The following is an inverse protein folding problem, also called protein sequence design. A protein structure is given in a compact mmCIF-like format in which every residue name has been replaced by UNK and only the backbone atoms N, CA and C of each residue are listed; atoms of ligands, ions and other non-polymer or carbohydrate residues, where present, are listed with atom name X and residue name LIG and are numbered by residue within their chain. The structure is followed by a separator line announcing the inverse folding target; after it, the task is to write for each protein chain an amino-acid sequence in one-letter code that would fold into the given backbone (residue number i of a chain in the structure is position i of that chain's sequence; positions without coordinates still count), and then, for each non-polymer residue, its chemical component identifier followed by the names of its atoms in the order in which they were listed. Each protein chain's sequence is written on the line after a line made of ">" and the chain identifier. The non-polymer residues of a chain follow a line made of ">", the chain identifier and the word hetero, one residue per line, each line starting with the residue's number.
data_IF_574022430492
#
_entry.id   IF_574022430492
#
_cell.length_a   1.000
_cell.length_b   1.000
_cell.length_c   1.000
_cell.angle_alpha   90.00
_cell.angle_beta   90.00
_cell.angle_gamma   90.00
#
_symmetry.space_group_name_H-M   'P 1'
#
loop_
_entity.id
_entity.type
_entity.pdbx_description
1 polymer ?
#
# COMPACT_ATOMS: atom_id res chain seq x y z
N UNK A 1 -4.33 32.32 4.23
CA UNK A 1 -4.54 31.08 5.06
C UNK A 1 -5.83 30.82 4.09
N UNK A 2 -6.33 30.39 2.76
CA UNK A 2 -7.40 30.10 2.33
C UNK A 2 -8.15 28.61 2.85
N UNK A 3 -9.19 28.93 3.55
CA UNK A 3 -9.94 27.87 4.11
C UNK A 3 -10.30 27.56 2.85
N UNK A 4 -9.81 25.92 2.65
CA UNK A 4 -10.82 25.10 2.04
C UNK A 4 -12.24 24.88 2.50
N UNK A 5 -13.08 24.58 2.05
CA UNK A 5 -14.86 24.23 2.49
C UNK A 5 -14.16 22.95 3.24
N UNK A 6 -14.52 22.44 4.20
CA UNK A 6 -15.20 21.64 5.27
C UNK A 6 -15.45 20.19 4.55
N UNK A 7 -16.28 20.36 3.20
CA UNK A 7 -16.25 19.39 2.41
C UNK A 7 -15.57 18.42 1.62
N UNK A 8 -14.52 19.33 1.09
CA UNK A 8 -13.16 18.53 0.92
C UNK A 8 -12.18 18.03 1.35
N UNK A 9 -12.66 17.46 2.93
CA UNK A 9 -11.77 17.40 3.67
C UNK A 9 -11.73 15.66 4.22
N UNK A 10 -10.79 14.53 4.52
CA UNK A 10 -10.61 13.38 4.31
C UNK A 10 -10.07 12.95 6.00
N UNK A 11 -10.97 12.71 6.76
CA UNK A 11 -10.66 12.03 7.93
C UNK A 11 -9.86 10.28 8.01
N UNK A 12 -9.03 10.20 8.32
CA UNK A 12 -8.49 8.82 8.84
C UNK A 12 -9.16 8.16 9.84
N UNK A 13 -9.77 7.57 9.63
CA UNK A 13 -10.37 6.21 10.45
C UNK A 13 -9.90 5.58 11.68
N UNK A 14 -8.36 5.45 11.44
CA UNK A 14 -7.52 4.68 12.79
C UNK A 14 -7.11 6.52 13.27
N UNK A 15 -6.49 6.71 13.20
CA UNK A 15 -5.73 8.16 13.44
C UNK A 15 -6.63 9.46 14.16
N UNK A 16 -8.30 9.36 13.21
CA UNK A 16 -8.67 10.57 13.26
C UNK A 16 -8.19 12.35 12.99
N UNK A 17 -7.29 12.09 12.24
CA UNK A 17 -6.54 13.49 11.95
C UNK A 17 -6.82 13.76 10.44
N UNK A 18 -7.38 14.87 10.32
CA UNK A 18 -7.91 15.17 9.03
C UNK A 18 -7.08 16.34 8.30
N UNK A 19 -7.35 15.95 6.44
CA UNK A 19 -6.43 16.54 5.90
C UNK A 19 -7.73 16.66 5.37
N UNK A 20 -6.99 17.56 3.78
CA UNK A 20 -7.61 17.90 2.70
C UNK A 20 -7.58 16.72 1.56
N UNK A 21 -8.67 16.66 0.94
CA UNK A 21 -8.67 15.28 0.02
C UNK A 21 -7.92 15.64 -0.86
N UNK A 22 -7.44 16.59 -1.84
CA UNK A 22 -6.39 17.07 -3.02
C UNK A 22 -5.09 16.07 -1.81
N UNK A 23 -4.80 16.48 -0.63
CA UNK A 23 -3.16 16.68 0.11
C UNK A 23 -2.84 14.49 -0.32
N UNK A 24 -4.41 14.25 0.44
CA UNK A 24 -4.24 12.48 1.20
C UNK A 24 -4.75 11.59 -0.34
N UNK A 25 -5.09 12.31 -1.66
CA UNK A 25 -5.06 11.95 -3.30
C UNK A 25 -3.18 12.05 -3.44
N UNK A 26 -2.87 13.07 -3.28
CA UNK A 26 -1.59 13.25 -3.89
C UNK A 26 -0.64 12.06 -2.95
N UNK A 27 -0.65 12.07 -1.81
CA UNK A 27 0.11 11.53 -0.88
C UNK A 27 0.17 10.17 -1.22
N UNK A 28 -1.34 9.42 -1.45
CA UNK A 28 -1.23 8.17 -1.48
C UNK A 28 -1.17 7.80 -2.98
N UNK A 29 -0.97 8.88 -3.91
CA UNK A 29 -0.68 8.64 -5.23
C UNK A 29 0.94 8.67 -5.53
N UNK A 30 1.84 9.22 -4.68
CA UNK A 30 2.96 9.17 -4.60
C UNK A 30 3.73 8.12 -3.84
N UNK A 31 3.14 7.50 -2.91
CA UNK A 31 3.79 6.13 -2.33
C UNK A 31 3.68 5.10 -2.81
N UNK A 32 2.09 4.81 -3.41
CA UNK A 32 2.10 3.89 -4.06
C UNK A 32 3.12 3.67 -5.51
N UNK A 33 2.81 4.94 -6.64
CA UNK A 33 3.66 4.77 -7.22
C UNK A 33 5.38 4.81 -6.75
N UNK A 34 5.57 4.97 -6.09
CA UNK A 34 6.97 4.91 -5.48
C UNK A 34 7.21 3.06 -4.88
N UNK A 35 6.32 2.79 -4.57
CA UNK A 35 5.89 1.29 -4.62
C UNK A 35 6.37 1.11 -2.69
N UNK A 36 6.03 2.22 -2.00
CA UNK A 36 6.20 2.30 -0.60
C UNK A 36 4.80 2.14 0.21
N UNK A 37 4.06 1.09 -0.93
CA UNK A 37 2.44 0.39 0.19
C UNK A 37 2.70 0.12 1.79
N UNK A 38 4.00 -0.14 2.09
CA UNK A 38 4.27 -0.97 3.71
C UNK A 38 4.32 0.02 4.73
N UNK A 39 4.74 1.46 4.37
CA UNK A 39 4.67 2.84 5.27
C UNK A 39 3.10 3.94 4.91
N UNK A 40 1.93 3.04 4.46
CA UNK A 40 1.24 4.15 3.84
C UNK A 40 0.21 4.04 5.72
N UNK A 41 0.69 4.94 6.48
CA UNK A 41 0.26 5.63 7.48
C UNK A 41 0.12 7.08 7.37
N UNK A 42 -0.53 8.17 8.82
CA UNK A 42 -0.86 8.88 8.58
C UNK A 42 0.27 10.01 8.31
N UNK A 43 -0.06 10.95 7.38
CA UNK A 43 1.04 11.77 6.58
C UNK A 43 1.59 12.78 7.74
N UNK A 44 0.62 12.95 9.02
CA UNK A 44 1.29 13.89 10.21
C UNK A 44 2.63 13.04 10.79
N UNK A 45 3.55 13.24 10.65
CA UNK A 45 5.16 12.84 11.29
C UNK A 45 4.74 12.85 12.68
N UNK A 46 4.23 13.96 13.66
CA UNK A 46 3.52 14.02 14.66
C UNK A 46 2.51 13.28 14.95
N UNK A 47 1.55 12.88 14.44
CA UNK A 47 0.33 11.91 14.67
C UNK A 47 1.51 10.90 15.52
N UNK A 48 0.82 10.77 16.77
CA UNK A 48 1.01 9.99 17.72
C UNK A 48 0.33 8.15 17.68
N UNK A 49 -0.50 8.31 16.84
CA UNK A 49 -1.09 7.01 16.68
C UNK A 49 -0.43 6.38 15.11
N UNK A 50 0.16 6.85 14.69
CA UNK A 50 0.73 6.69 13.15
C UNK A 50 -0.25 5.87 12.33
N UNK A 51 -1.65 6.31 12.04
CA UNK A 51 -2.38 5.37 12.17
C UNK A 51 -2.57 4.72 10.49
N UNK A 52 -2.78 3.13 10.30
CA UNK A 52 -2.98 3.25 9.27
C UNK A 52 -4.37 3.66 8.03
N UNK A 53 -3.71 3.47 6.78
CA UNK A 53 -4.84 3.55 5.78
C UNK A 53 -5.48 2.42 5.50
N UNK A 54 -6.72 2.37 5.30
CA UNK A 54 -7.16 1.30 5.49
C UNK A 54 -7.48 0.71 4.15
N UNK A 55 -7.53 -0.08 3.23
CA UNK A 55 -8.26 -0.37 1.62
C UNK A 55 -9.06 0.12 1.19
N UNK A 56 -9.82 0.37 1.97
CA UNK A 56 -11.28 1.48 1.43
C UNK A 56 -11.01 3.14 1.13
N UNK A 57 -10.15 3.41 2.47
CA UNK A 57 -9.92 4.56 2.31
C UNK A 57 -8.99 4.62 1.09
N UNK A 58 -7.99 3.66 0.75
CA UNK A 58 -7.34 3.86 -0.55
C UNK A 58 -8.02 4.31 -1.90
N UNK A 59 -8.75 2.62 -1.56
CA UNK A 59 -9.69 3.19 -2.79
C UNK A 59 -10.66 3.67 -3.04
N UNK A 60 -10.90 4.72 -1.71
CA UNK A 60 -12.35 6.08 -2.66
C UNK A 60 -11.26 7.01 -3.07
N UNK A 61 -9.91 7.38 -2.46
CA UNK A 61 -8.78 8.14 -2.48
C UNK A 61 -8.47 8.61 -4.30
N UNK A 62 -7.64 7.27 -4.29
CA UNK A 62 -7.12 7.17 -5.58
C UNK A 62 -8.12 6.38 -6.90
N UNK A 63 -7.48 6.89 -7.66
CA UNK A 63 -8.61 5.82 -9.12
C UNK A 63 -7.94 4.91 -9.62
N UNK A 64 -8.60 4.56 -10.51
CA UNK A 64 -8.72 2.55 -10.58
C UNK A 64 -7.38 2.34 -11.08
N UNK A 65 -6.71 2.97 -11.72
CA UNK A 65 -5.02 2.79 -11.95
C UNK A 65 -4.24 2.33 -11.03
N UNK A 66 -4.31 3.52 -9.95
CA UNK A 66 -3.52 3.86 -9.26
C UNK A 66 -4.01 2.40 -7.84
N UNK A 67 -4.98 2.52 -7.88
CA UNK A 67 -5.66 1.73 -6.81
C UNK A 67 -5.22 -0.16 -7.34
N UNK A 68 -5.51 -0.65 -8.53
CA UNK A 68 -5.21 -1.53 -9.30
C UNK A 68 -3.33 -2.18 -9.28
N UNK A 69 -2.62 -1.04 -9.27
CA UNK A 69 -0.87 -0.82 -8.78
C UNK A 69 -1.04 -1.15 -7.16
N UNK A 70 -1.35 -0.26 -6.00
CA UNK A 70 -1.85 -0.64 -4.66
C UNK A 70 -2.09 -1.97 -4.83
N UNK A 71 -2.96 -3.19 -5.18
CA UNK A 71 -3.19 -4.37 -4.67
C UNK A 71 -2.24 -5.22 -5.45
N UNK A 72 -1.66 -4.29 -6.45
CA UNK A 72 -0.73 -5.72 -7.07
C UNK A 72 1.04 -5.86 -5.99
N UNK A 73 0.92 -4.47 -5.51
CA UNK A 73 2.34 -4.27 -4.63
C UNK A 73 1.82 -4.98 -3.66
N UNK A 74 0.40 -4.95 -2.76
CA UNK A 74 0.26 -5.74 -1.88
C UNK A 74 0.10 -6.96 -2.01
N UNK A 75 0.13 -7.60 -3.16
CA UNK A 75 0.41 -8.93 -3.28
C UNK A 75 1.54 -9.32 -3.67
N UNK A 76 2.28 -8.69 -4.29
CA UNK A 76 3.91 -8.63 -4.26
C UNK A 76 4.71 -9.44 -3.12
N UNK A 77 4.02 -8.69 -1.89
CA UNK A 77 4.66 -8.10 -0.88
C UNK A 77 4.43 -9.62 0.08
N UNK A 78 2.76 -9.60 0.05
CA UNK A 78 2.37 -11.33 0.63
C UNK A 78 3.03 -12.50 0.16
N UNK A 79 3.90 -12.42 -1.26
CA UNK A 79 4.47 -13.49 -1.96
C UNK A 79 5.73 -13.54 -1.21
N UNK A 80 6.34 -12.18 -1.38
CA UNK A 80 7.96 -12.55 -0.82
C UNK A 80 7.95 -11.77 0.71
N UNK A 81 6.84 -12.19 1.42
CA UNK A 81 6.74 -12.67 2.89
C UNK A 81 6.66 -14.36 3.28
N UNK A 82 6.60 -14.94 2.45
CA UNK A 82 6.23 -16.27 2.59
C UNK A 82 7.55 -17.18 2.04
N UNK A 83 8.34 -17.70 2.88
CA UNK A 83 9.61 -18.16 2.12
C UNK A 83 9.15 -19.35 1.53
N UNK A 84 8.01 -19.90 1.32
CA UNK A 84 7.50 -21.13 0.57
C UNK A 84 7.07 -20.82 -0.99
N UNK A 85 7.49 -19.57 -1.08
CA UNK A 85 6.54 -18.84 -2.25
C UNK A 85 7.28 -18.14 -3.23
N UNK A 86 7.47 -18.05 -4.37
CA UNK A 86 8.15 -16.99 -5.60
C UNK A 86 7.42 -16.55 -6.48
N UNK A 87 7.89 -15.76 -7.41
CA UNK A 87 7.15 -15.53 -8.76
C UNK A 87 7.83 -16.41 -9.76
N UNK A 88 6.98 -16.73 -10.59
CA UNK A 88 7.41 -17.41 -11.48
C UNK A 88 9.11 -16.59 -12.46
N UNK A 89 9.64 -16.51 -12.39
CA UNK A 89 11.13 -15.93 -12.46
C UNK A 89 10.85 -15.60 -14.82
N UNK A 90 10.24 -16.09 -15.35
CA UNK A 90 9.77 -15.37 -16.68
C UNK A 90 8.74 -14.62 -16.89
N UNK A 91 9.78 -13.37 -17.79
CA UNK A 91 9.47 -12.44 -17.81
C UNK A 91 7.84 -12.09 -18.11
N UNK A 92 6.77 -11.82 -17.64
CA UNK A 92 5.45 -11.64 -17.98
C UNK A 92 4.71 -12.62 -17.04
N UNK A 93 5.16 -13.19 -16.43
CA UNK A 93 4.57 -14.57 -15.95
C UNK A 93 3.27 -13.97 -15.36
N UNK A 94 3.90 -13.72 -13.90
CA UNK A 94 3.44 -13.32 -12.93
C UNK A 94 2.81 -14.48 -11.74
N UNK A 95 2.83 -15.88 -12.23
CA UNK A 95 2.54 -16.78 -11.33
C UNK A 95 3.10 -16.95 -10.10
N UNK A 96 2.75 -17.34 -8.88
CA UNK A 96 3.17 -17.25 -7.95
C UNK A 96 3.65 -19.41 -7.68
N UNK A 97 5.04 -19.70 -7.46
CA UNK A 97 5.21 -21.21 -7.41
C UNK A 97 5.32 -21.27 -6.46
N UNK A 98 5.54 -22.58 -5.57
CA UNK A 98 6.24 -23.25 -4.37
C UNK A 98 7.78 -22.94 -4.03
N UNK A 99 8.35 -23.13 -3.35
CA UNK A 99 9.88 -22.90 -3.64
C UNK A 99 10.27 -24.63 -2.82
N UNK A 100 10.26 -25.88 -3.26
CA UNK A 100 11.22 -26.88 -3.04
C UNK A 100 12.39 -26.47 -2.68
N UNK A 101 12.00 -27.01 -0.65
CA UNK A 101 13.57 -26.43 -0.28
C UNK A 101 13.89 -28.23 -0.29
N UNK A 102 15.07 -28.09 -1.62
CA UNK A 102 16.11 -29.59 -1.30
C UNK A 102 16.87 -29.43 -0.25
N UNK A 103 16.20 -30.14 0.67
CA UNK A 103 17.01 -30.45 2.29
C UNK A 103 18.15 -31.23 0.99
N UNK A 104 19.42 -31.08 1.10
CA UNK A 104 20.68 -31.61 0.91
C UNK A 104 20.97 -32.33 1.96
N UNK A 105 20.23 -33.77 1.62
CA UNK A 105 20.78 -34.70 2.96
C UNK A 105 21.82 -35.36 2.07
N UNK A 106 23.29 -34.84 2.47
CA UNK A 106 24.59 -34.98 1.85
C UNK A 106 24.91 -35.56 3.27
N UNK A 107 25.47 -37.20 2.72
CA UNK A 107 26.43 -38.16 3.25
C UNK A 107 25.33 -39.14 4.50
#
# INVERSE_FOLDING_TARGET
>A
LTGFPLEEMFELVDCKCLFCEMCMRQYLSVMISEGMIADLTCPDGQCSRQGKLTVKEIEKLVDRHTFLRYKRLNFEREVDQDPNRTFCPEIGCETVCHVCHSQSRGG
#
